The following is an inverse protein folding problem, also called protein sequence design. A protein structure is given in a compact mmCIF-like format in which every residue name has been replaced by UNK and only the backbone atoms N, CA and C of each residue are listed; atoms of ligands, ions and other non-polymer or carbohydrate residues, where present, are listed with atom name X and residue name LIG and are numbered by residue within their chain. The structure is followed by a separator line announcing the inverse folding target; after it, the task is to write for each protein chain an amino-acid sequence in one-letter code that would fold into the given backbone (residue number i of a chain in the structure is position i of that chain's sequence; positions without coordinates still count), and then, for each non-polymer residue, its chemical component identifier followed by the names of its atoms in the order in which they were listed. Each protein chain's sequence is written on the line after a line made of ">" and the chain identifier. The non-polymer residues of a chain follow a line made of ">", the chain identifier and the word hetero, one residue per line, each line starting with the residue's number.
data_IF_229229378177
#
_entry.id   IF_229229378177
#
_cell.length_a   1.000
_cell.length_b   1.000
_cell.length_c   1.000
_cell.angle_alpha   90.00
_cell.angle_beta   90.00
_cell.angle_gamma   90.00
#
_symmetry.space_group_name_H-M   'P 1'
#
loop_
_entity.id
_entity.type
_entity.pdbx_description
1 polymer ?
#
# COMPACT_ATOMS: atom_id res chain seq x y z
N UNK A 1 -0.76 -40.95 14.70
CA UNK A 1 -1.48 -39.68 15.94
C UNK A 1 -0.88 -38.63 16.41
N UNK A 2 0.47 -38.91 16.70
CA UNK A 2 1.19 -37.65 17.32
C UNK A 2 1.14 -36.78 15.92
N UNK A 3 1.96 -36.98 15.10
CA UNK A 3 1.96 -36.14 13.21
C UNK A 3 0.47 -35.28 13.49
N UNK A 4 0.01 -35.27 13.35
CA UNK A 4 -1.92 -35.00 12.69
C UNK A 4 -2.23 -34.05 13.83
N UNK A 5 -1.84 -34.23 15.53
CA UNK A 5 -2.10 -33.21 16.28
C UNK A 5 -0.89 -32.16 16.07
N UNK A 6 0.22 -32.02 15.85
CA UNK A 6 1.04 -31.42 15.49
C UNK A 6 0.83 -30.39 14.46
N UNK A 7 0.34 -31.37 13.54
CA UNK A 7 -0.18 -30.44 11.87
C UNK A 7 -1.12 -29.64 12.59
N UNK A 8 -2.12 -30.01 13.14
CA UNK A 8 -3.47 -29.42 13.73
C UNK A 8 -3.03 -28.26 14.09
N UNK A 9 -1.92 -27.96 14.96
CA UNK A 9 -1.92 -27.25 16.40
C UNK A 9 -0.62 -26.06 15.30
N UNK A 10 0.02 -26.44 14.35
CA UNK A 10 0.87 -25.83 13.55
C UNK A 10 0.12 -24.48 12.98
N UNK A 11 -1.14 -25.50 12.49
CA UNK A 11 -2.31 -24.42 11.58
C UNK A 11 -2.51 -23.55 11.87
N UNK A 12 -3.47 -23.82 13.25
CA UNK A 12 -4.05 -23.11 14.36
C UNK A 12 -3.12 -21.91 14.38
N UNK A 13 -1.59 -21.80 14.78
CA UNK A 13 -0.78 -20.69 15.28
C UNK A 13 -0.72 -20.01 13.93
N UNK A 14 -0.91 -20.49 12.72
CA UNK A 14 -0.90 -19.79 11.44
C UNK A 14 -2.19 -18.77 11.38
N UNK A 15 -3.00 -19.42 11.75
CA UNK A 15 -4.55 -18.64 11.07
C UNK A 15 -4.47 -17.35 12.23
N UNK A 16 -4.27 -18.20 14.22
CA UNK A 16 -4.28 -16.75 14.85
C UNK A 16 -3.20 -15.91 14.36
N UNK A 17 -2.09 -16.08 13.93
CA UNK A 17 -1.20 -15.18 13.52
C UNK A 17 -1.37 -14.10 12.33
N UNK A 18 -2.42 -14.87 11.48
CA UNK A 18 -2.47 -14.12 10.36
C UNK A 18 -3.77 -13.10 11.21
N UNK A 19 -4.58 -13.54 11.53
CA UNK A 19 -5.99 -13.06 12.53
C UNK A 19 -5.19 -11.46 12.87
N UNK A 20 -4.25 -11.93 13.75
CA UNK A 20 -3.77 -10.90 14.75
C UNK A 20 -2.72 -9.67 13.99
N UNK A 21 -2.04 -9.77 12.98
CA UNK A 21 -1.02 -9.24 12.22
C UNK A 21 -2.18 -8.65 11.34
N UNK A 22 -3.46 -8.97 10.21
CA UNK A 22 -4.23 -8.78 9.64
C UNK A 22 -4.88 -7.36 10.08
N UNK A 23 -5.19 -7.70 11.51
CA UNK A 23 -5.80 -6.88 12.35
C UNK A 23 -5.39 -5.74 12.81
N UNK A 24 -4.02 -6.02 12.99
CA UNK A 24 -3.24 -4.85 13.43
C UNK A 24 -2.84 -3.83 12.25
N UNK A 25 -2.89 -4.52 11.48
CA UNK A 25 -2.28 -3.72 10.06
C UNK A 25 -3.43 -3.05 9.61
N UNK A 26 -4.78 -4.09 9.59
CA UNK A 26 -6.13 -2.98 9.23
C UNK A 26 -6.33 -1.53 9.90
N UNK A 27 -5.85 -1.91 11.30
CA UNK A 27 -5.83 -0.68 11.96
C UNK A 27 -5.14 0.31 11.80
N UNK A 28 -3.65 0.12 11.63
CA UNK A 28 -2.74 0.90 11.18
C UNK A 28 -2.79 1.60 9.68
N UNK A 29 -3.66 0.58 8.65
CA UNK A 29 -3.73 1.43 7.66
C UNK A 29 -4.91 0.91 6.77
N UNK A 30 -5.87 0.86 7.46
CA UNK A 30 -7.84 0.24 6.86
C UNK A 30 -7.89 1.83 6.41
N UNK A 31 -8.62 1.50 5.40
CA UNK A 31 -9.44 2.71 4.92
C UNK A 31 -10.79 2.90 6.01
N UNK A 32 -10.76 4.24 5.99
CA UNK A 32 -11.80 5.60 6.44
C UNK A 32 -12.62 4.26 6.57
N UNK A 33 -13.36 4.11 7.83
CA UNK A 33 -14.59 2.71 8.32
C UNK A 33 -15.96 3.11 7.32
N UNK A 34 -16.26 3.99 6.74
CA UNK A 34 -16.99 4.29 5.62
C UNK A 34 -17.08 3.34 4.53
N UNK A 35 -15.87 3.28 3.82
CA UNK A 35 -15.20 2.57 2.80
C UNK A 35 -15.27 1.05 2.94
N UNK A 36 -14.79 0.72 4.37
CA UNK A 36 -14.73 -0.19 4.32
C UNK A 36 -15.52 -1.46 4.57
N UNK A 37 -17.20 -0.63 4.95
CA UNK A 37 -18.35 -1.66 5.02
C UNK A 37 -18.92 -1.84 3.84
N UNK A 38 -18.97 -0.87 2.85
CA UNK A 38 -19.26 -0.97 1.96
C UNK A 38 -18.95 -1.94 0.70
N UNK A 39 -17.57 -2.17 1.01
CA UNK A 39 -16.91 -3.45 0.20
C UNK A 39 -17.05 -4.60 1.07
N UNK A 40 -17.13 -5.11 2.48
CA UNK A 40 -17.85 -5.74 3.03
C UNK A 40 -19.05 -6.60 2.36
N UNK A 41 -19.89 -5.15 2.79
CA UNK A 41 -21.17 -5.68 2.30
C UNK A 41 -21.09 -6.10 0.91
N UNK A 42 -20.64 -5.38 0.27
CA UNK A 42 -20.48 -6.20 -1.40
C UNK A 42 -20.49 -7.67 -1.32
N UNK A 43 -18.89 -8.11 -0.72
CA UNK A 43 -18.20 -8.97 -0.51
C UNK A 43 -19.37 -10.22 0.22
N UNK A 44 -19.67 -9.94 0.96
CA UNK A 44 -20.87 -10.67 2.01
C UNK A 44 -22.03 -10.86 0.89
N UNK A 45 -22.40 -10.35 -0.39
CA UNK A 45 -23.95 -10.11 -0.65
C UNK A 45 -23.61 -11.23 -1.96
N UNK A 46 -22.28 -11.00 -2.46
CA UNK A 46 -21.59 -12.04 -3.30
C UNK A 46 -21.57 -13.03 -2.65
N UNK A 47 -20.83 -13.86 -1.81
CA UNK A 47 -20.54 -14.67 -1.13
C UNK A 47 -22.03 -15.38 -0.98
N UNK A 48 -23.26 -14.90 -0.55
CA UNK A 48 -24.54 -15.32 -0.07
C UNK A 48 -25.13 -15.81 -1.39
N UNK A 49 -24.97 -14.71 -2.66
CA UNK A 49 -25.30 -14.81 -4.09
C UNK A 49 -25.14 -16.56 -4.10
N UNK A 50 -23.64 -16.54 -4.14
CA UNK A 50 -23.13 -18.00 -4.51
C UNK A 50 -23.05 -19.14 -3.80
N UNK A 51 -23.33 -18.66 -2.50
CA UNK A 51 -23.71 -20.28 -1.50
C UNK A 51 -24.67 -20.33 -1.38
N UNK A 52 -26.23 -19.39 -2.19
CA UNK A 52 -27.68 -19.69 -2.62
C UNK A 52 -27.74 -20.50 -3.70
N UNK A 53 -26.86 -20.19 -4.57
CA UNK A 53 -26.73 -20.87 -5.95
C UNK A 53 -25.98 -22.53 -5.92
N UNK A 54 -25.21 -22.19 -4.84
CA UNK A 54 -24.80 -23.92 -4.29
C UNK A 54 -25.66 -24.83 -3.80
N UNK A 55 -26.15 -24.07 -3.20
CA UNK A 55 -27.80 -24.19 -2.29
C UNK A 55 -28.77 -25.13 -3.05
N UNK A 56 -28.98 -24.36 -3.89
CA UNK A 56 -30.30 -24.83 -5.18
C UNK A 56 -30.09 -26.69 -5.69
N UNK A 57 -29.38 -27.10 -5.55
CA UNK A 57 -29.77 -28.78 -5.64
C UNK A 57 -30.91 -29.02 -4.81
N UNK A 58 -31.97 -29.06 -5.64
CA UNK A 58 -33.43 -29.61 -5.23
C UNK A 58 -33.39 -31.14 -4.01
N UNK A 59 -34.32 -29.92 -2.79
CA UNK A 59 -34.73 -30.70 -1.77
C UNK A 59 -35.09 -29.79 -0.96
N UNK A 60 -36.62 -29.68 -1.14
CA UNK A 60 -37.52 -29.15 -0.01
C UNK A 60 -37.97 -29.71 1.70
N UNK A 61 -37.21 -28.88 1.79
CA UNK A 61 -37.22 -28.69 3.85
C UNK A 61 -38.54 -27.72 3.90
N UNK A 62 -39.56 -27.81 4.72
CA UNK A 62 -40.63 -27.18 4.48
C UNK A 62 -40.48 -25.91 5.13
N UNK A 63 -40.69 -24.99 4.96
CA UNK A 63 -41.39 -23.49 5.39
C UNK A 63 -41.17 -23.31 6.93
N UNK A 64 -40.69 -22.52 7.58
CA UNK A 64 -41.14 -21.16 8.36
C UNK A 64 -41.32 -20.33 7.61
N UNK A 65 -42.53 -19.82 7.45
CA UNK A 65 -43.14 -18.41 6.42
C UNK A 65 -42.80 -17.14 7.54
N UNK A 66 -42.25 -16.27 7.19
CA UNK A 66 -43.01 -14.81 7.25
C UNK A 66 -42.65 -14.09 5.34
N UNK A 67 -44.48 -13.13 5.57
CA UNK A 67 -44.46 -12.91 4.02
C UNK A 67 -45.40 -11.90 5.15
N UNK A 68 -45.48 -10.62 5.00
CA UNK A 68 -46.03 -9.56 3.80
C UNK A 68 -45.26 -8.57 3.62
N UNK A 69 -44.89 -7.71 2.28
CA UNK A 69 -45.94 -7.25 1.34
C UNK A 69 -45.63 -6.86 0.22
N UNK A 70 -46.28 -6.74 -0.67
CA UNK A 70 -45.70 -6.70 -1.86
C UNK A 70 -45.94 -5.07 -2.96
N UNK A 71 -45.25 -5.09 -4.36
CA UNK A 71 -45.57 -4.67 -4.92
C UNK A 71 -44.78 -4.40 -6.24
N UNK A 72 -44.86 -4.68 -7.68
CA UNK A 72 -44.60 -5.38 -8.66
C UNK A 72 -44.39 -4.87 -9.82
N UNK A 73 -43.65 -5.56 -10.57
CA UNK A 73 -42.83 -6.19 -11.78
C UNK A 73 -43.29 -4.91 -12.97
N UNK A 74 -41.90 -3.97 -13.68
CA UNK A 74 -41.88 -4.18 -15.07
C UNK A 74 -40.53 -4.85 -15.30
N UNK A 75 -40.88 -5.36 -16.64
CA UNK A 75 -40.14 -5.83 -17.56
C UNK A 75 -39.88 -4.69 -18.01
N UNK A 76 -38.20 -5.13 -18.73
CA UNK A 76 -37.69 -4.82 -19.88
C UNK A 76 -36.09 -5.39 -20.31
N UNK A 77 -35.97 -6.79 -20.46
CA UNK A 77 -34.86 -6.96 -21.38
C UNK A 77 -33.43 -7.17 -21.00
N UNK A 78 -32.43 -7.91 -21.29
CA UNK A 78 -31.06 -7.63 -21.29
C UNK A 78 -30.69 -7.73 -22.86
N UNK A 79 -29.94 -6.59 -23.01
CA UNK A 79 -28.98 -6.25 -23.95
C UNK A 79 -27.92 -7.41 -23.73
N UNK A 80 -27.46 -8.23 -25.35
CA UNK A 80 -26.78 -8.99 -25.26
C UNK A 80 -25.29 -9.15 -24.93
N UNK A 81 -24.34 -10.19 -24.24
CA UNK A 81 -23.49 -10.58 -24.20
C UNK A 81 -22.21 -9.80 -25.31
N UNK A 82 -21.73 -8.33 -25.22
CA UNK A 82 -20.32 -8.26 -26.13
C UNK A 82 -19.37 -9.05 -26.01
N UNK A 83 -19.69 -9.42 -27.27
CA UNK A 83 -18.25 -10.13 -28.02
C UNK A 83 -16.80 -9.98 -27.29
N UNK A 84 -16.12 -10.44 -26.55
CA UNK A 84 -14.37 -9.99 -26.37
C UNK A 84 -13.96 -9.87 -27.60
N UNK A 85 -13.82 -8.81 -28.48
CA UNK A 85 -12.78 -9.12 -29.51
C UNK A 85 -11.24 -9.14 -28.65
N UNK A 86 -10.85 -10.38 -29.07
CA UNK A 86 -9.17 -10.53 -29.27
C UNK A 86 -8.14 -9.80 -29.61
N UNK A 87 -8.53 -8.22 -28.71
CA UNK A 87 -7.00 -7.17 -29.58
C UNK A 87 -6.03 -7.93 -30.29
N UNK A 88 -5.93 -7.89 -31.42
CA UNK A 88 -4.74 -7.89 -32.14
C UNK A 88 -3.75 -7.65 -31.69
N UNK A 89 -2.84 -8.17 -31.41
CA UNK A 89 -1.07 -8.17 -31.12
C UNK A 89 -0.66 -7.08 -32.25
N UNK A 90 -0.48 -5.89 -32.04
CA UNK A 90 -0.10 -5.21 -33.39
C UNK A 90 1.26 -5.45 -33.27
N UNK A 91 1.82 -5.66 -34.62
CA UNK A 91 3.34 -5.75 -35.00
C UNK A 91 4.13 -4.58 -34.41
N UNK A 92 5.11 -5.23 -33.98
CA UNK A 92 6.38 -4.65 -33.13
C UNK A 92 6.67 -3.30 -34.45
N UNK A 93 6.50 -2.22 -34.32
CA UNK A 93 6.88 -1.18 -35.01
C UNK A 93 8.24 -1.31 -35.23
N UNK A 94 9.24 -1.20 -35.77
CA UNK A 94 10.72 -1.27 -36.36
C UNK A 94 11.11 0.54 -35.81
N UNK A 95 11.76 -0.08 -34.85
CA UNK A 95 12.38 1.22 -34.12
C UNK A 95 13.47 1.37 -34.74
N UNK A 96 13.59 1.96 -36.09
CA UNK A 96 14.03 2.81 -37.15
C UNK A 96 15.09 3.85 -36.08
N UNK A 97 16.20 3.34 -35.94
CA UNK A 97 17.32 4.50 -35.54
C UNK A 97 17.51 5.64 -36.33
N UNK A 98 16.56 7.10 -35.82
CA UNK A 98 16.51 8.34 -36.06
C UNK A 98 17.79 8.91 -35.04
N UNK A 99 18.63 9.27 -36.53
CA UNK A 99 19.65 10.08 -35.53
C UNK A 99 19.20 11.35 -34.74
N UNK A 100 19.54 11.62 -33.60
CA UNK A 100 19.48 12.28 -32.47
C UNK A 100 19.81 13.60 -32.88
N UNK A 101 19.09 14.42 -33.09
CA UNK A 101 19.69 15.81 -33.23
C UNK A 101 20.28 16.19 -31.72
N UNK A 102 21.03 17.52 -31.72
CA UNK A 102 21.69 17.66 -31.44
C UNK A 102 20.64 18.30 -29.72
N UNK A 103 20.18 17.56 -28.49
CA UNK A 103 19.40 18.15 -27.44
C UNK A 103 20.17 19.85 -27.14
N UNK A 104 19.22 20.79 -26.95
CA UNK A 104 19.48 21.96 -26.50
C UNK A 104 19.96 21.73 -25.66
N UNK A 105 20.59 22.76 -25.30
CA UNK A 105 20.86 23.09 -23.57
C UNK A 105 19.77 23.28 -22.23
N UNK A 106 19.13 22.38 -21.55
CA UNK A 106 18.07 22.31 -20.60
C UNK A 106 18.23 23.82 -20.02
N UNK A 107 17.41 24.20 -19.70
CA UNK A 107 17.31 25.59 -19.21
C UNK A 107 17.77 25.16 -17.19
N UNK A 108 19.01 26.11 -16.80
CA UNK A 108 19.33 25.41 -15.30
C UNK A 108 18.01 25.45 -14.48
N UNK A 109 17.56 24.80 -13.87
CA UNK A 109 16.74 24.83 -12.95
C UNK A 109 17.13 25.71 -11.90
N UNK A 110 16.10 26.90 -11.79
CA UNK A 110 16.64 27.73 -10.78
C UNK A 110 16.45 26.72 -9.32
N UNK A 111 17.74 26.91 -8.58
CA UNK A 111 18.08 25.87 -7.34
C UNK A 111 16.87 27.34 -6.15
N UNK A 112 15.65 26.77 -5.75
CA UNK A 112 15.04 27.59 -4.79
C UNK A 112 15.95 28.15 -3.91
N UNK A 113 15.63 29.54 -3.29
CA UNK A 113 16.77 30.22 -2.11
C UNK A 113 16.51 29.13 -1.06
N UNK A 114 17.35 28.96 -0.32
CA UNK A 114 17.27 27.72 1.08
C UNK A 114 16.92 28.71 1.92
N UNK A 115 15.46 28.51 2.32
CA UNK A 115 15.16 29.03 3.61
C UNK A 115 15.80 28.71 4.95
N UNK A 116 15.98 29.46 6.07
CA UNK A 116 16.98 28.88 6.98
C UNK A 116 15.95 27.61 7.38
N UNK A 117 16.54 26.71 7.68
CA UNK A 117 16.13 25.25 8.26
C UNK A 117 16.10 25.56 9.67
N UNK A 118 14.74 25.41 10.18
CA UNK A 118 14.47 25.33 11.62
C UNK A 118 15.23 24.62 12.71
N UNK A 119 15.33 25.19 14.07
CA UNK A 119 16.47 24.46 14.74
C UNK A 119 16.27 23.33 14.81
N UNK A 120 15.04 22.57 15.83
CA UNK A 120 14.40 21.73 15.64
C UNK A 120 14.91 20.59 14.45
N UNK A 121 14.75 20.51 13.20
CA UNK A 121 15.12 20.20 12.00
C UNK A 121 16.83 19.83 12.25
N UNK A 122 17.77 20.73 12.38
CA UNK A 122 18.92 20.66 13.04
C UNK A 122 18.84 19.46 14.02
N UNK A 123 18.86 19.47 15.18
CA UNK A 123 18.45 18.52 16.08
C UNK A 123 17.90 17.46 15.61
N UNK A 124 16.84 17.12 15.04
CA UNK A 124 16.50 15.48 13.89
C UNK A 124 17.51 15.19 13.46
N UNK A 125 18.24 16.20 12.50
CA UNK A 125 19.47 15.82 11.81
C UNK A 125 20.50 15.17 12.28
N UNK A 126 21.03 15.70 13.30
CA UNK A 126 22.01 15.32 14.39
C UNK A 126 21.95 14.34 15.42
N UNK A 127 20.65 13.38 15.43
CA UNK A 127 19.97 12.18 15.56
C UNK A 127 19.94 11.31 14.86
N UNK A 128 19.32 11.53 13.49
CA UNK A 128 19.03 10.87 12.05
C UNK A 128 21.30 10.34 12.02
N UNK A 129 21.97 11.32 12.02
CA UNK A 129 23.29 10.94 11.80
C UNK A 129 23.95 10.24 13.14
N UNK A 130 23.53 10.31 14.22
CA UNK A 130 24.01 9.32 15.33
C UNK A 130 23.75 7.93 14.80
N UNK A 131 22.55 7.90 14.21
CA UNK A 131 21.63 6.51 13.48
C UNK A 131 22.55 6.16 12.08
N UNK A 132 23.41 6.64 12.15
CA UNK A 132 24.41 6.17 10.68
C UNK A 132 23.20 6.79 9.89
N UNK A 133 22.91 7.19 9.28
CA UNK A 133 22.10 7.98 8.54
C UNK A 133 22.67 8.91 7.74
N UNK A 134 22.92 8.43 6.19
CA UNK A 134 23.55 9.17 5.13
C UNK A 134 22.28 10.25 4.28
N UNK A 135 23.38 11.06 3.45
CA UNK A 135 22.36 11.20 2.34
C UNK A 135 21.25 11.98 2.66
N UNK A 136 21.34 12.48 3.61
CA UNK A 136 20.09 13.28 3.94
C UNK A 136 19.86 14.87 3.11
N UNK A 137 18.66 14.29 2.41
CA UNK A 137 17.97 15.42 1.74
C UNK A 137 16.42 15.78 2.29
N UNK A 138 16.19 17.20 2.36
CA UNK A 138 15.32 18.08 2.49
C UNK A 138 14.65 19.07 1.25
N UNK A 139 13.55 18.64 1.05
CA UNK A 139 12.56 19.35 -0.23
C UNK A 139 11.87 19.69 -0.10
N UNK A 140 11.04 20.70 -0.67
CA UNK A 140 10.08 20.97 -0.80
C UNK A 140 9.43 20.63 -1.80
N UNK A 141 8.30 19.95 -1.75
CA UNK A 141 7.34 18.95 -2.80
C UNK A 141 6.02 19.56 -3.26
N UNK A 142 4.99 19.13 -3.57
CA UNK A 142 4.05 19.26 -4.03
C UNK A 142 3.92 20.93 -4.70
N UNK A 143 2.32 21.00 -4.93
CA UNK A 143 2.51 22.79 -5.65
C UNK A 143 1.94 23.64 -4.78
N UNK A 144 2.97 24.51 -4.85
CA UNK A 144 3.41 25.47 -4.09
C UNK A 144 4.54 25.29 -3.20
N UNK A 145 5.21 24.01 -2.61
CA UNK A 145 5.95 23.60 -1.61
C UNK A 145 4.84 23.50 -0.30
N UNK A 146 3.73 22.83 -0.82
CA UNK A 146 2.93 22.82 0.48
C UNK A 146 3.29 21.58 1.42
N UNK A 147 4.02 20.61 1.19
CA UNK A 147 4.30 19.85 1.18
C UNK A 147 6.28 19.51 1.81
N UNK A 148 6.87 18.68 2.16
CA UNK A 148 8.14 18.65 2.57
C UNK A 148 8.29 17.32 2.38
N UNK A 149 9.31 16.95 1.29
CA UNK A 149 9.63 15.62 1.03
C UNK A 149 11.32 15.28 1.94
N UNK A 150 11.55 14.52 2.79
CA UNK A 150 12.68 14.45 3.68
C UNK A 150 12.96 13.05 3.22
N UNK A 151 14.03 12.65 2.95
CA UNK A 151 15.06 11.23 2.53
C UNK A 151 16.17 11.38 3.14
N UNK A 152 16.65 9.88 3.43
CA UNK A 152 17.52 9.52 3.74
C UNK A 152 18.34 8.06 3.59
N UNK A 153 19.87 7.72 3.70
CA UNK A 153 19.73 6.29 3.30
C UNK A 153 20.45 5.93 5.23
N UNK A 154 20.16 4.57 5.37
CA UNK A 154 20.75 3.70 6.18
C UNK A 154 21.66 2.85 5.68
N UNK A 155 23.34 2.52 5.86
CA UNK A 155 24.04 1.79 5.71
C UNK A 155 23.72 0.22 6.16
N UNK A 156 23.50 -1.07 5.84
CA UNK A 156 23.25 -2.40 6.28
C UNK A 156 24.70 -2.83 6.82
N UNK A 157 24.63 -2.62 7.95
CA UNK A 157 26.38 -3.56 8.82
C UNK A 157 25.89 -4.69 8.56
N UNK A 158 27.22 -5.30 7.94
CA UNK A 158 27.45 -6.56 7.31
C UNK A 158 27.72 -6.52 6.02
N UNK A 159 26.68 -5.73 5.04
CA UNK A 159 26.78 -6.00 3.52
C UNK A 159 27.69 -4.69 3.55
N UNK A 160 28.93 -4.53 2.46
CA UNK A 160 29.35 -3.50 1.96
C UNK A 160 28.59 -2.86 0.75
N UNK A 161 28.19 -1.82 0.10
CA UNK A 161 26.87 -1.45 -0.63
C UNK A 161 25.60 -1.51 -0.72
N UNK A 162 25.15 -2.36 0.70
CA UNK A 162 23.68 -2.29 0.90
C UNK A 162 23.17 -1.02 1.56
N UNK A 163 22.79 -0.06 0.91
CA UNK A 163 21.76 1.06 1.66
C UNK A 163 20.28 0.76 1.92
N UNK A 164 19.54 1.51 2.46
CA UNK A 164 17.97 0.99 3.13
C UNK A 164 17.89 2.75 2.92
N UNK A 165 16.68 2.79 1.49
CA UNK A 165 16.62 4.64 2.12
C UNK A 165 15.45 4.24 2.07
N UNK A 166 15.23 5.62 2.99
CA UNK A 166 14.02 6.33 4.13
C UNK A 166 13.06 7.67 3.54
N UNK A 167 11.75 7.45 3.51
CA UNK A 167 11.17 9.18 2.98
C UNK A 167 9.91 9.40 3.33
N UNK A 168 10.02 10.05 3.93
CA UNK A 168 8.41 10.59 4.39
C UNK A 168 7.96 12.10 3.47
N UNK A 169 6.71 11.92 3.00
CA UNK A 169 6.35 13.47 2.78
C UNK A 169 5.33 13.99 3.89
N UNK A 170 5.25 15.38 4.43
CA UNK A 170 4.73 15.52 5.28
C UNK A 170 4.43 17.31 4.80
N UNK A 171 3.03 17.51 5.53
CA UNK A 171 3.05 19.21 5.63
C UNK A 171 3.80 20.29 6.14
N UNK A 172 5.14 19.44 6.93
CA UNK A 172 5.62 19.90 8.03
C UNK A 172 6.98 19.61 7.58
N UNK A 173 8.24 20.65 7.37
CA UNK A 173 9.26 20.05 7.38
C UNK A 173 9.84 18.94 8.59
N UNK A 174 10.12 19.68 9.75
CA UNK A 174 10.34 18.87 11.03
C UNK A 174 8.93 17.32 11.21
N UNK A 175 7.99 17.55 10.83
CA UNK A 175 7.32 16.32 10.84
C UNK A 175 7.57 15.32 10.02
N UNK A 176 8.02 15.40 8.34
CA UNK A 176 8.79 14.94 7.74
C UNK A 176 9.98 14.25 8.60
N UNK A 177 10.99 14.92 8.82
CA UNK A 177 12.36 14.58 9.87
C UNK A 177 11.22 13.56 10.72
N UNK A 178 11.04 13.77 11.57
CA UNK A 178 10.77 13.22 12.87
C UNK A 178 10.34 11.58 11.97
N UNK A 179 9.34 11.69 11.56
CA UNK A 179 8.73 10.73 10.71
C UNK A 179 9.46 9.54 10.33
N UNK A 180 10.90 10.01 9.40
CA UNK A 180 11.93 9.53 9.29
C UNK A 180 12.94 8.70 10.31
N UNK A 181 13.27 9.49 11.16
CA UNK A 181 13.95 9.24 12.69
C UNK A 181 13.16 8.12 13.14
N UNK A 182 11.40 8.18 13.64
CA UNK A 182 10.89 7.15 13.60
C UNK A 182 11.17 5.31 12.87
N UNK A 183 11.18 5.80 11.69
CA UNK A 183 11.37 4.48 10.49
C UNK A 183 12.68 4.34 10.89
N UNK A 184 13.55 4.75 10.94
CA UNK A 184 15.05 4.51 11.17
C UNK A 184 15.03 3.80 12.69
N UNK A 185 14.71 4.51 13.69
CA UNK A 185 14.37 3.73 14.68
C UNK A 185 14.29 2.75 14.75
N UNK A 186 12.94 2.05 14.14
CA UNK A 186 11.61 0.99 14.18
C UNK A 186 12.73 -0.14 13.68
N UNK A 187 13.42 0.55 12.58
CA UNK A 187 14.27 -0.65 11.60
C UNK A 187 15.21 -1.08 12.71
N UNK A 188 16.23 -0.17 13.39
CA UNK A 188 17.20 -0.80 14.00
C UNK A 188 16.87 -1.67 15.02
N UNK A 189 15.67 -1.19 15.78
CA UNK A 189 15.35 -2.09 16.82
C UNK A 189 14.90 -3.33 16.35
N UNK A 190 14.66 -3.44 14.87
CA UNK A 190 14.08 -4.68 14.17
C UNK A 190 15.28 -5.66 14.06
N UNK A 191 16.27 -4.87 13.75
CA UNK A 191 17.37 -5.48 13.34
C UNK A 191 18.76 -5.55 14.07
N UNK A 192 18.58 -6.11 15.01
CA UNK A 192 19.84 -5.31 16.34
C UNK A 192 20.93 -6.17 15.85
N UNK A 193 21.01 -7.28 15.11
CA UNK A 193 22.53 -7.39 14.39
C UNK A 193 23.13 -6.18 14.03
N UNK A 194 22.49 -5.19 13.28
CA UNK A 194 22.62 -3.87 12.50
C UNK A 194 23.45 -2.96 13.71
N UNK A 195 23.02 -2.95 14.93
CA UNK A 195 23.35 -2.01 15.85
C UNK A 195 24.59 -2.23 17.21
N UNK A 196 25.53 -3.31 16.93
CA UNK A 196 26.51 -2.83 16.87
C UNK A 196 28.01 -2.57 16.39
#
# INVERSE_FOLDING_TARGET
>A
MFEAAVQALLKLVVMVGIVVVGGMAYHLYGPPAGEASALLDRIVQQARTEYHKLQGGDSPSPAVAVTPLAAPVQDLMPPAPGRLQASELSPVADFSREPMAPLAPLPALQEPAAEPVPESVKQLVSELRALGAEDIQLTPWGAEGAYHRFACCAPLPGETGFVRHFDAIEPNAPLAVARVCDQVRQWRVANPALSR
#
